data_IF_678883615949
#
_entry.id   IF_678883615949
#
_cell.length_a   1.000
_cell.length_b   1.000
_cell.length_c   1.000
_cell.angle_alpha   90.00
_cell.angle_beta   90.00
_cell.angle_gamma   90.00
#
_symmetry.space_group_name_H-M   'P 1'
#
loop_
_entity.id
_entity.type
_entity.pdbx_description
1 polymer ?
#
# COMPACT_ATOMS: atom_id res chain seq x y z
N UNK A 1 -16.51 26.91 13.25
CA UNK A 1 -16.54 25.71 12.39
C UNK A 1 -15.85 24.68 11.88
N UNK A 2 -14.12 24.92 12.23
CA UNK A 2 -12.96 24.40 12.31
C UNK A 2 -12.70 23.24 12.56
N UNK A 3 -13.43 23.46 14.12
CA UNK A 3 -12.81 21.92 14.94
C UNK A 3 -13.41 20.48 14.44
N UNK A 4 -15.05 20.56 13.82
CA UNK A 4 -15.70 19.64 13.05
C UNK A 4 -14.95 19.32 11.84
N UNK A 5 -14.53 20.03 11.15
CA UNK A 5 -13.56 19.70 9.65
C UNK A 5 -12.38 18.80 10.34
N UNK A 6 -11.99 19.19 11.32
CA UNK A 6 -10.53 18.71 11.33
C UNK A 6 -10.83 17.52 11.99
N UNK A 7 -12.01 17.08 12.87
CA UNK A 7 -12.19 16.13 13.72
C UNK A 7 -12.82 14.95 12.21
N UNK A 8 -13.31 15.24 11.17
CA UNK A 8 -13.99 14.92 10.32
C UNK A 8 -12.68 14.39 9.23
N UNK A 9 -12.22 15.10 8.98
CA UNK A 9 -10.64 14.87 8.21
C UNK A 9 -9.64 13.77 8.77
N UNK A 10 -9.75 13.60 10.17
CA UNK A 10 -9.03 12.89 11.11
C UNK A 10 -9.66 10.91 11.22
N UNK A 11 -11.12 11.30 11.07
CA UNK A 11 -12.04 9.89 11.39
C UNK A 11 -11.54 9.84 9.66
N UNK A 12 -11.55 10.03 8.55
CA UNK A 12 -11.78 9.90 7.35
C UNK A 12 -10.36 9.33 7.23
N UNK A 13 -9.24 9.92 7.50
CA UNK A 13 -8.27 9.78 7.25
C UNK A 13 -7.71 7.97 7.66
N UNK A 14 -7.92 7.93 9.07
CA UNK A 14 -8.16 6.50 9.87
C UNK A 14 -9.11 5.92 9.66
N UNK A 15 -10.58 6.00 9.60
CA UNK A 15 -11.16 5.33 9.56
C UNK A 15 -11.39 4.21 8.41
N UNK A 16 -11.39 4.98 7.21
CA UNK A 16 -11.26 4.60 6.07
C UNK A 16 -10.05 2.90 5.96
N UNK A 17 -9.00 3.62 6.06
CA UNK A 17 -7.83 2.46 6.20
C UNK A 17 -8.06 1.65 7.24
N UNK A 18 -8.38 1.69 8.40
CA UNK A 18 -9.19 0.47 9.56
C UNK A 18 -9.90 -0.03 9.14
N UNK A 19 -11.12 0.01 8.58
CA UNK A 19 -12.35 -0.16 7.71
C UNK A 19 -11.54 -1.10 6.49
N UNK A 20 -10.95 -0.82 5.60
CA UNK A 20 -10.18 -2.01 4.15
C UNK A 20 -9.57 -2.81 5.26
N UNK A 21 -8.30 -2.59 6.23
CA UNK A 21 -7.37 -3.53 6.77
C UNK A 21 -8.20 -4.78 7.56
N UNK A 22 -9.66 -4.33 8.16
CA UNK A 22 -10.48 -5.02 9.03
C UNK A 22 -10.99 -6.24 7.85
N UNK A 23 -11.33 -5.38 6.83
CA UNK A 23 -12.32 -6.42 6.25
C UNK A 23 -11.49 -7.52 5.04
N UNK A 24 -9.96 -6.74 5.03
CA UNK A 24 -8.57 -8.20 3.88
C UNK A 24 -8.57 -8.93 5.35
N UNK A 25 -8.24 -8.24 6.64
CA UNK A 25 -8.15 -9.40 7.61
C UNK A 25 -8.84 -10.59 7.61
N UNK A 26 -9.80 -10.13 7.69
CA UNK A 26 -11.59 -10.82 7.96
C UNK A 26 -11.48 -11.58 7.03
N UNK A 27 -11.29 -11.29 5.50
CA UNK A 27 -11.54 -11.96 4.19
C UNK A 27 -10.18 -13.06 3.93
N UNK A 28 -9.06 -12.92 4.56
CA UNK A 28 -7.81 -13.47 4.66
C UNK A 28 -8.07 -14.39 5.58
N UNK A 29 -8.88 -14.51 6.78
CA UNK A 29 -8.81 -15.27 8.12
C UNK A 29 -9.77 -16.55 7.77
N UNK A 30 -11.18 -16.24 6.91
CA UNK A 30 -11.71 -16.82 6.26
C UNK A 30 -11.08 -17.99 5.27
N UNK A 31 -10.55 -17.27 4.42
CA UNK A 31 -9.89 -18.14 3.39
C UNK A 31 -8.04 -19.16 4.13
N UNK A 32 -8.03 -18.48 5.00
CA UNK A 32 -6.81 -19.71 5.79
C UNK A 32 -7.62 -20.94 6.66
N UNK A 33 -8.80 -20.40 7.24
CA UNK A 33 -9.84 -21.20 7.46
C UNK A 33 -10.57 -22.37 7.16
N UNK A 34 -10.47 -22.53 6.07
CA UNK A 34 -11.41 -22.71 4.91
C UNK A 34 -10.25 -24.48 4.15
N UNK A 35 -8.72 -23.23 3.87
CA UNK A 35 -7.56 -23.97 3.57
C UNK A 35 -7.30 -25.40 4.92
N UNK A 36 -7.71 -24.91 6.51
CA UNK A 36 -7.20 -25.90 7.37
C UNK A 36 -8.11 -27.02 7.40
N UNK A 37 -9.47 -26.58 6.75
CA UNK A 37 -10.90 -27.47 6.75
C UNK A 37 -10.38 -28.55 5.89
N UNK A 38 -10.18 -27.84 4.33
CA UNK A 38 -9.99 -28.93 3.53
C UNK A 38 -8.63 -29.89 3.85
N UNK A 39 -7.29 -29.12 4.43
CA UNK A 39 -6.75 -30.14 4.93
C UNK A 39 -6.97 -30.98 5.98
N UNK A 40 -7.57 -30.55 6.89
CA UNK A 40 -8.13 -31.99 7.35
C UNK A 40 -9.32 -32.60 6.85
N UNK A 41 -9.62 -32.79 5.68
CA UNK A 41 -10.49 -33.32 4.97
C UNK A 41 -9.25 -34.36 3.82
N UNK A 42 -8.09 -34.20 4.24
CA UNK A 42 -7.37 -34.74 2.92
C UNK A 42 -7.31 -34.52 1.40
N UNK A 43 -8.20 -33.24 1.12
CA UNK A 43 -7.81 -32.77 0.18
C UNK A 43 -7.21 -31.77 -0.03
N UNK A 44 -6.17 -32.50 -1.66
CA UNK A 44 -4.91 -31.52 -1.90
C UNK A 44 -4.88 -30.02 -2.31
N UNK A 45 -4.92 -28.94 -2.01
CA UNK A 45 -5.06 -27.79 -1.88
C UNK A 45 -3.82 -27.12 -2.91
N UNK A 46 -3.87 -26.68 -3.86
CA UNK A 46 -3.18 -26.25 -5.09
C UNK A 46 -2.28 -24.70 -4.08
N UNK A 47 -0.88 -25.10 -4.21
CA UNK A 47 -0.53 -24.04 -2.98
C UNK A 47 -0.49 -22.43 -4.36
N UNK A 48 -1.14 -21.84 -3.55
CA UNK A 48 -1.65 -20.29 -4.05
C UNK A 48 0.15 -19.82 -4.50
N UNK A 49 0.20 -19.31 -5.88
CA UNK A 49 1.11 -18.98 -6.21
C UNK A 49 2.02 -17.67 -5.27
N UNK A 50 2.71 -17.95 -4.42
CA UNK A 50 3.81 -17.14 -3.78
C UNK A 50 4.16 -16.36 -4.87
N UNK A 51 3.67 -15.14 -5.22
CA UNK A 51 4.51 -14.02 -6.07
C UNK A 51 6.08 -14.16 -5.44
N UNK A 52 7.01 -14.41 -6.42
CA UNK A 52 8.59 -14.28 -6.07
C UNK A 52 8.83 -13.17 -5.31
N UNK A 53 9.47 -12.74 -4.38
CA UNK A 53 9.84 -11.08 -3.36
C UNK A 53 10.17 -10.32 -4.44
N UNK A 54 10.74 -10.40 -5.36
CA UNK A 54 10.77 -9.75 -6.54
C UNK A 54 9.88 -8.55 -7.12
N UNK A 55 8.63 -9.45 -7.70
CA UNK A 55 7.52 -9.61 -8.03
C UNK A 55 6.48 -8.44 -7.07
N UNK A 56 6.45 -8.92 -5.52
CA UNK A 56 6.38 -7.88 -4.73
C UNK A 56 6.83 -6.67 -4.23
N UNK A 57 8.17 -6.80 -4.04
CA UNK A 57 8.95 -5.70 -4.07
C UNK A 57 8.62 -4.50 -4.83
N UNK A 58 8.70 -4.86 -6.46
CA UNK A 58 8.25 -4.25 -7.25
C UNK A 58 6.62 -3.62 -7.41
N UNK A 59 5.77 -4.24 -7.09
CA UNK A 59 4.53 -4.04 -7.17
C UNK A 59 4.23 -2.72 -6.20
N UNK A 60 4.72 -3.23 -4.79
CA UNK A 60 4.65 -1.89 -3.96
C UNK A 60 5.59 -0.81 -4.41
N UNK A 61 6.39 -0.88 -4.89
CA UNK A 61 7.08 0.35 -5.25
C UNK A 61 6.19 1.19 -6.25
N UNK A 62 5.61 0.32 -7.48
CA UNK A 62 4.75 1.61 -8.60
C UNK A 62 3.65 2.11 -7.42
N UNK A 63 2.97 1.13 -7.04
CA UNK A 63 2.18 1.91 -6.16
C UNK A 63 2.38 2.97 -5.38
N UNK A 64 3.30 3.23 -4.24
CA UNK A 64 3.43 4.18 -3.69
C UNK A 64 4.28 5.25 -4.72
N UNK A 65 5.13 4.97 -5.94
CA UNK A 65 5.66 6.15 -6.55
C UNK A 65 4.19 6.55 -7.04
N UNK A 66 3.12 5.67 -7.99
CA UNK A 66 2.13 6.13 -8.56
C UNK A 66 1.31 7.40 -7.63
N UNK A 67 0.96 6.62 -5.84
CA UNK A 67 0.24 7.44 -4.83
C UNK A 67 0.76 8.65 -4.98
N UNK A 68 2.27 8.78 -4.58
CA UNK A 68 3.14 9.84 -4.54
C UNK A 68 3.02 10.98 -5.56
N UNK A 69 2.78 10.61 -6.90
CA UNK A 69 2.68 11.25 -7.88
C UNK A 69 1.61 11.96 -8.84
N UNK A 70 0.53 11.03 -8.27
CA UNK A 70 -0.50 11.32 -8.07
C UNK A 70 -0.98 12.67 -7.42
N UNK A 71 -0.76 12.58 -5.94
CA UNK A 71 -0.89 13.33 -4.75
C UNK A 71 -0.36 14.71 -4.81
N UNK A 72 0.95 14.58 -5.21
CA UNK A 72 1.82 15.87 -5.58
C UNK A 72 1.32 16.38 -6.31
N UNK A 73 0.97 16.15 -7.83
CA UNK A 73 -0.01 16.78 -8.88
C UNK A 73 -0.80 17.42 -8.50
N UNK A 74 -1.70 16.32 -7.61
CA UNK A 74 -3.02 17.16 -7.39
C UNK A 74 -3.01 18.44 -6.16
N UNK A 75 -2.25 18.10 -4.89
CA UNK A 75 -2.12 19.24 -4.10
C UNK A 75 -1.05 20.36 -4.85
N UNK A 76 -0.30 20.20 -6.04
CA UNK A 76 0.45 21.58 -6.73
C UNK A 76 -0.49 21.87 -7.57
N UNK A 77 -1.50 21.43 -7.84
CA UNK A 77 -2.50 21.76 -8.98
C UNK A 77 -3.58 22.74 -8.29
N UNK A 78 -3.84 22.37 -7.22
CA UNK A 78 -4.64 23.01 -5.82
C UNK A 78 -3.97 24.24 -5.11
N UNK A 79 -2.50 24.24 -5.57
CA UNK A 79 -1.50 25.45 -4.78
C UNK A 79 -1.51 26.45 -5.94
N UNK A 80 -2.18 26.57 -7.27
CA UNK A 80 -2.38 27.10 -8.12
C UNK A 80 -3.26 28.56 -7.85
N UNK A 81 -3.98 28.08 -6.83
CA UNK A 81 -5.40 28.72 -6.14
C UNK A 81 -5.52 28.89 -4.74
N UNK A 82 -4.67 28.40 -4.01
CA UNK A 82 -4.44 28.41 -2.61
C UNK A 82 -2.66 27.58 -2.10
N UNK A 83 -1.78 28.86 -1.92
CA UNK A 83 -0.36 28.90 -2.09
C UNK A 83 0.49 27.75 -0.62
N UNK A 84 -1.00 27.69 0.29
CA UNK A 84 -0.71 26.80 1.50
C UNK A 84 -0.30 25.30 0.71
N UNK A 85 -1.46 24.64 -0.19
CA UNK A 85 -1.39 23.43 -0.71
C UNK A 85 -0.18 23.12 -1.03
N UNK A 86 1.34 23.78 -1.12
CA UNK A 86 2.39 23.59 -1.58
C UNK A 86 3.15 22.83 -0.25
N UNK A 87 2.97 23.25 1.06
CA UNK A 87 3.10 22.40 2.37
C UNK A 87 2.70 20.75 2.07
N UNK A 88 1.00 20.68 1.52
CA UNK A 88 0.36 19.20 1.75
C UNK A 88 1.82 18.54 0.29
N UNK A 89 1.23 19.23 -0.19
CA UNK A 89 2.46 18.71 -1.85
C UNK A 89 3.64 18.01 -1.27
N UNK A 90 3.88 18.43 -0.75
CA UNK A 90 5.94 18.31 -0.18
C UNK A 90 6.03 16.98 0.43
N UNK A 91 4.70 16.71 1.74
CA UNK A 91 4.17 15.20 2.12
C UNK A 91 4.57 14.06 0.92
N UNK A 92 4.12 14.37 -0.40
CA UNK A 92 4.19 13.54 -1.21
C UNK A 92 5.84 12.74 -1.32
N UNK A 93 6.75 13.80 -0.61
CA UNK A 93 7.62 12.69 -0.80
C UNK A 93 8.23 11.33 0.14
N UNK A 94 7.27 11.65 0.99
CA UNK A 94 7.24 10.45 2.10
C UNK A 94 7.14 8.91 1.02
N UNK A 95 5.63 9.23 0.93
CA UNK A 95 5.41 7.83 -0.26
C UNK A 95 6.33 7.20 -1.48
N UNK A 96 7.06 8.62 -2.47
CA UNK A 96 8.25 8.63 -3.40
C UNK A 96 9.45 8.10 -3.26
N UNK A 97 9.85 8.82 -1.75
CA UNK A 97 11.06 8.05 -1.24
C UNK A 97 10.81 6.64 -1.04
N UNK A 98 9.13 6.33 -0.32
CA UNK A 98 9.21 4.56 -0.24
C UNK A 98 9.28 4.01 -1.04
N UNK A 99 8.15 4.21 -2.06
CA UNK A 99 8.75 3.69 -3.65
C UNK A 99 9.88 3.45 -4.36
N UNK A 100 10.86 4.61 -4.05
CA UNK A 100 12.09 4.54 -4.84
C UNK A 100 13.09 3.55 -3.87
N UNK A 101 12.57 2.99 -2.83
CA UNK A 101 13.40 2.10 -1.70
C UNK A 101 12.64 0.59 -2.00
N UNK A 102 11.55 0.54 -2.47
CA UNK A 102 11.10 -0.80 -2.60
C UNK A 102 11.69 -1.04 -4.18
N UNK A 103 11.79 0.00 -5.18
CA UNK A 103 12.34 -0.43 -6.64
C UNK A 103 14.06 -0.76 -6.21
N UNK A 104 14.76 -0.48 -5.64
CA UNK A 104 15.91 -0.90 -4.51
C UNK A 104 15.96 -2.03 -4.26
N UNK A 105 15.18 -2.40 -3.41
CA UNK A 105 15.05 -3.83 -2.65
C UNK A 105 14.70 -4.91 -3.83
N UNK A 106 13.89 -4.82 -4.74
CA UNK A 106 13.85 -5.45 -5.69
C UNK A 106 14.89 -5.63 -6.91
N UNK A 107 15.56 -4.69 -6.96
CA UNK A 107 16.80 -4.71 -7.35
C UNK A 107 18.01 -5.56 -6.95
N UNK A 108 18.37 -5.80 -5.33
CA UNK A 108 18.99 -6.44 -4.46
C UNK A 108 18.35 -7.86 -4.94
N UNK A 109 17.61 -7.94 -4.14
CA UNK A 109 16.94 -9.32 -4.45
C UNK A 109 17.05 -10.28 -5.49
N UNK A 110 16.67 -9.58 -6.93
CA UNK A 110 16.90 -9.39 -7.87
C UNK A 110 18.54 -10.49 -8.27
N UNK A 111 19.70 -9.74 -7.75
CA UNK A 111 21.05 -9.75 -7.63
C UNK A 111 21.18 -11.08 -7.11
N UNK A 112 20.80 -10.98 -5.59
CA UNK A 112 20.85 -12.40 -4.64
C UNK A 112 20.57 -13.35 -5.68
N UNK A 113 19.65 -13.18 -5.95
CA UNK A 113 18.64 -15.12 -6.14
C UNK A 113 20.05 -15.13 -7.74
N UNK A 114 20.55 -14.16 -8.54
CA UNK A 114 21.53 -14.81 -9.16
C UNK A 114 22.51 -15.01 -8.80
N UNK A 115 23.31 -15.32 -7.62
CA UNK A 115 24.30 -15.22 -6.86
C UNK A 115 24.25 -17.10 -6.31
N UNK A 116 23.13 -17.18 -5.57
CA UNK A 116 22.68 -18.42 -5.19
C UNK A 116 22.48 -19.54 -6.43
#
# INVERSE_FOLDING_TARGET
>A
MDDITGLVAIIMIFGIPVAGMYTYYRVRKLRTDERLAALARGVDIGLQPELPPVAVSRRWGILLVAAALGYMTTFGLIARVESDAWVAAAFGVIPLTLGLGFFLDAALVRRDARQS
#
